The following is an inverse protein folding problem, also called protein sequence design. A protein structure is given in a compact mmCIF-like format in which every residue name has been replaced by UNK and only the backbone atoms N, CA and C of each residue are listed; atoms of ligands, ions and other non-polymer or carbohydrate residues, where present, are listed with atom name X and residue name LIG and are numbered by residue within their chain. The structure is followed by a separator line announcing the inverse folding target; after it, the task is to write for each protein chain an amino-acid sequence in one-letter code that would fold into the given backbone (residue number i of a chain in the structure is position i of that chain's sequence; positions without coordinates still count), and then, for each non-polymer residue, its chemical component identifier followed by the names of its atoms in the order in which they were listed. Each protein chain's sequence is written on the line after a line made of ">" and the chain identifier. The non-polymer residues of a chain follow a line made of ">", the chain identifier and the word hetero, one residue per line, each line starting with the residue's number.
data_IF_722466977924
#
_entry.id   IF_722466977924
#
_cell.length_a   1.000
_cell.length_b   1.000
_cell.length_c   1.000
_cell.angle_alpha   90.00
_cell.angle_beta   90.00
_cell.angle_gamma   90.00
#
_symmetry.space_group_name_H-M   'P 1'
#
loop_
_entity.id
_entity.type
_entity.pdbx_description
1 polymer ?
#
# COMPACT_ATOMS: atom_id res chain seq x y z
N UNK A 1 -2.16 -3.49 -5.77
CA UNK A 1 -3.62 -2.45 -6.34
C UNK A 1 -4.84 -3.56 -6.84
N UNK A 2 -5.74 -3.09 -6.26
CA UNK A 2 -6.61 -4.01 -6.61
C UNK A 2 -6.66 -3.73 -8.32
N UNK A 3 -7.46 -4.78 -8.69
CA UNK A 3 -8.03 -5.14 -10.23
C UNK A 3 -9.70 -5.83 -10.26
N UNK A 4 -9.96 -5.25 -11.35
CA UNK A 4 -11.85 -5.27 -11.72
C UNK A 4 -11.55 -7.11 -11.73
N UNK A 5 -12.74 -7.59 -11.33
CA UNK A 5 -12.69 -8.75 -11.77
C UNK A 5 -12.22 -9.73 -10.57
N UNK A 6 -11.51 -9.46 -9.34
CA UNK A 6 -10.49 -10.17 -9.04
C UNK A 6 -10.81 -9.57 -7.61
N UNK A 7 -10.76 -10.95 -6.43
CA UNK A 7 -11.21 -10.61 -5.09
C UNK A 7 -9.58 -9.85 -4.63
N UNK A 8 -9.89 -8.77 -4.06
CA UNK A 8 -9.31 -7.88 -3.31
C UNK A 8 -7.94 -8.57 -1.99
N UNK A 9 -8.87 -9.38 -1.49
CA UNK A 9 -7.92 -10.22 -0.25
C UNK A 9 -7.48 -11.50 -0.78
N UNK A 10 -7.37 -11.62 -2.13
CA UNK A 10 -6.69 -12.91 -2.88
C UNK A 10 -5.50 -11.79 -3.36
N UNK A 11 -6.03 -10.54 -4.27
CA UNK A 11 -5.03 -9.96 -5.56
C UNK A 11 -3.72 -8.79 -4.65
N UNK A 12 -4.37 -8.96 -3.25
CA UNK A 12 -3.54 -8.24 -2.73
C UNK A 12 -2.67 -8.95 -1.35
N UNK A 13 -3.56 -9.31 0.24
CA UNK A 13 -2.85 -9.96 0.82
C UNK A 13 -2.37 -11.32 0.16
N UNK A 14 -3.07 -12.33 -0.08
CA UNK A 14 -2.05 -13.89 -0.27
C UNK A 14 -1.22 -13.60 -1.44
N UNK A 15 -1.32 -12.71 -3.06
CA UNK A 15 -0.27 -12.59 -3.38
C UNK A 15 0.69 -11.86 -2.57
N UNK A 16 1.03 -10.79 -2.11
CA UNK A 16 1.91 -10.59 -0.90
C UNK A 16 2.63 -11.32 0.15
N UNK A 17 2.04 -12.08 0.82
CA UNK A 17 2.00 -13.38 1.57
C UNK A 17 3.04 -14.14 0.49
N UNK A 18 2.65 -14.33 -0.22
CA UNK A 18 3.19 -15.88 -1.31
C UNK A 18 4.51 -14.83 -1.41
N UNK A 19 4.61 -13.91 -2.24
CA UNK A 19 5.92 -12.65 -2.35
C UNK A 19 6.67 -13.17 -1.34
N UNK A 20 6.94 -12.85 -0.51
CA UNK A 20 7.33 -12.52 0.61
C UNK A 20 8.21 -13.71 1.31
N UNK A 21 6.85 -14.87 1.14
CA UNK A 21 6.77 -15.89 1.49
C UNK A 21 8.41 -16.93 1.66
N UNK A 22 9.30 -16.47 1.13
CA UNK A 22 10.88 -16.49 0.82
C UNK A 22 11.54 -16.29 2.26
N UNK A 23 11.04 -15.32 2.78
CA UNK A 23 11.61 -14.41 3.78
C UNK A 23 11.01 -14.32 5.15
N UNK A 24 11.31 -15.50 6.12
CA UNK A 24 10.63 -15.57 7.58
C UNK A 24 10.76 -14.36 8.30
N UNK A 25 12.01 -13.66 8.16
CA UNK A 25 11.91 -12.78 9.32
C UNK A 25 11.68 -11.39 8.17
N UNK A 26 10.86 -11.72 7.63
CA UNK A 26 10.17 -10.28 6.53
C UNK A 26 9.52 -9.25 7.30
N UNK A 27 8.59 -9.87 8.52
CA UNK A 27 7.82 -8.92 9.02
C UNK A 27 8.16 -8.18 10.58
N UNK A 28 9.73 -9.03 10.91
CA UNK A 28 10.06 -9.04 12.02
C UNK A 28 9.55 -9.26 13.38
N UNK A 29 9.28 -8.59 14.45
CA UNK A 29 8.12 -8.45 15.41
C UNK A 29 7.01 -7.70 15.31
N UNK A 30 6.61 -7.97 14.29
CA UNK A 30 5.12 -7.68 13.78
C UNK A 30 4.62 -8.61 14.41
N UNK A 31 2.79 -8.18 14.93
CA UNK A 31 2.05 -9.52 15.82
C UNK A 31 0.81 -9.78 15.15
N UNK A 32 0.42 -10.92 14.87
CA UNK A 32 -0.80 -11.19 14.69
C UNK A 32 -1.56 -11.10 15.92
N UNK A 33 -2.70 -10.22 16.14
CA UNK A 33 -3.54 -10.44 17.62
C UNK A 33 -4.71 -11.31 17.44
N UNK A 34 -4.91 -11.61 19.25
CA UNK A 34 -6.50 -12.16 18.83
C UNK A 34 -7.75 -11.37 18.82
N UNK A 35 -8.48 -11.46 17.79
CA UNK A 35 -9.72 -10.80 17.53
C UNK A 35 -10.89 -11.13 19.45
N UNK A 36 -11.16 -10.05 19.48
CA UNK A 36 -11.97 -9.86 21.10
C UNK A 36 -13.37 -9.93 20.61
N UNK A 37 -13.80 -9.01 19.35
CA UNK A 37 -15.26 -8.94 19.16
C UNK A 37 -15.23 -9.34 18.40
N UNK A 38 -16.53 -11.05 18.20
CA UNK A 38 -16.61 -11.96 17.32
C UNK A 38 -17.70 -11.78 16.53
N UNK A 39 -18.57 -10.36 16.28
CA UNK A 39 -18.77 -9.92 15.23
C UNK A 39 -17.48 -9.41 14.26
N UNK A 40 -16.59 -8.70 14.06
CA UNK A 40 -15.64 -8.29 13.75
C UNK A 40 -14.77 -9.67 13.22
N UNK A 41 -14.97 -9.99 11.32
CA UNK A 41 -14.13 -11.31 11.58
C UNK A 41 -12.78 -10.58 11.16
N UNK A 42 -11.95 -11.42 11.36
CA UNK A 42 -10.44 -11.34 10.72
C UNK A 42 -9.41 -11.63 12.07
N UNK A 43 -7.94 -10.94 11.78
CA UNK A 43 -6.84 -11.31 12.61
C UNK A 43 -6.21 -9.95 12.57
N UNK A 44 -6.68 -8.91 13.57
CA UNK A 44 -5.93 -7.74 13.73
C UNK A 44 -4.30 -8.14 13.86
N UNK A 45 -3.97 -6.84 13.02
CA UNK A 45 -2.18 -6.86 13.15
C UNK A 45 -1.66 -5.92 13.62
N UNK A 46 -0.84 -5.58 14.77
CA UNK A 46 0.40 -4.48 14.84
C UNK A 46 1.69 -4.59 14.28
N UNK A 47 2.07 -3.58 13.88
CA UNK A 47 3.11 -3.59 13.75
C UNK A 47 4.44 -3.36 14.12
N UNK A 48 5.50 -4.07 14.69
CA UNK A 48 6.33 -4.12 15.86
C UNK A 48 7.51 -2.78 15.49
N UNK A 49 8.19 -2.47 16.43
CA UNK A 49 8.79 -1.30 16.88
C UNK A 49 9.90 -1.71 15.36
N UNK A 50 10.95 -3.06 15.22
CA UNK A 50 11.84 -3.00 14.39
C UNK A 50 10.91 -3.43 12.78
N UNK A 51 10.27 -3.41 12.74
CA UNK A 51 9.08 -3.85 12.05
C UNK A 51 9.10 -2.24 10.98
N UNK A 52 8.38 -1.36 12.07
CA UNK A 52 8.45 -0.04 11.50
C UNK A 52 9.60 0.42 11.36
N UNK A 53 10.64 0.50 12.21
CA UNK A 53 12.15 1.20 11.93
C UNK A 53 12.55 0.42 10.89
N UNK A 54 12.72 -0.40 10.15
CA UNK A 54 13.60 -0.73 9.64
C UNK A 54 12.83 -2.03 8.10
N UNK A 55 11.53 -1.44 8.07
CA UNK A 55 11.07 -1.88 6.56
C UNK A 55 10.27 -0.22 6.09
N UNK A 56 9.41 0.48 7.42
CA UNK A 56 8.57 1.28 6.73
C UNK A 56 8.93 3.10 6.67
N UNK A 57 9.67 3.12 7.67
CA UNK A 57 10.81 4.58 8.27
C UNK A 57 12.13 4.73 8.24
N UNK A 58 12.98 3.65 7.07
CA UNK A 58 14.14 3.61 7.35
C UNK A 58 15.08 4.63 6.67
N UNK A 59 14.18 5.69 5.91
CA UNK A 59 15.11 7.02 4.94
C UNK A 59 13.88 8.24 5.85
N UNK A 60 13.24 8.07 6.46
CA UNK A 60 12.41 8.85 7.18
C UNK A 60 13.15 9.37 8.61
N UNK A 61 12.79 10.81 9.21
CA UNK A 61 13.29 11.42 10.04
C UNK A 61 12.96 10.40 11.05
N UNK A 62 13.84 10.60 12.17
CA UNK A 62 13.57 10.08 13.75
C UNK A 62 12.72 10.33 14.34
N UNK A 63 12.16 11.62 14.42
CA UNK A 63 11.51 12.03 14.89
C UNK A 63 9.70 11.71 14.17
N UNK A 64 9.64 11.02 13.06
CA UNK A 64 8.39 10.88 13.02
C UNK A 64 8.43 9.19 13.17
N UNK A 65 9.35 8.19 12.93
CA UNK A 65 9.35 6.88 13.93
C UNK A 65 9.20 7.38 14.82
N UNK A 66 9.40 8.08 16.12
CA UNK A 66 9.16 8.13 17.39
C UNK A 66 7.67 8.27 17.39
N UNK A 67 7.09 9.51 16.79
CA UNK A 67 5.93 9.59 16.55
C UNK A 67 5.19 8.55 15.97
N UNK A 68 5.29 7.74 15.16
CA UNK A 68 4.62 6.49 14.64
C UNK A 68 4.62 5.60 15.66
N UNK A 69 5.78 5.09 16.73
CA UNK A 69 5.51 4.25 17.73
C UNK A 69 4.66 4.55 19.04
N UNK A 70 4.22 5.64 18.87
CA UNK A 70 3.68 6.13 19.85
C UNK A 70 1.73 5.97 19.26
N UNK A 71 1.75 5.94 18.11
CA UNK A 71 0.29 6.49 17.68
C UNK A 71 0.16 4.87 16.66
N UNK A 72 0.76 4.00 16.16
CA UNK A 72 0.35 2.45 15.88
C UNK A 72 -0.49 2.01 16.61
N UNK A 73 -1.72 1.64 15.98
CA UNK A 73 -2.42 0.54 16.72
C UNK A 73 -2.92 -0.72 15.69
N UNK A 74 -3.16 -1.85 16.22
CA UNK A 74 -3.67 -2.63 15.52
C UNK A 74 -5.01 -2.19 14.88
N UNK A 75 -4.39 -3.08 13.35
CA UNK A 75 -5.38 -3.14 12.06
C UNK A 75 -5.85 -4.26 11.76
N UNK A 76 -7.07 -4.39 11.21
CA UNK A 76 -7.26 -5.81 10.69
C UNK A 76 -6.65 -5.97 9.02
N UNK A 77 -6.48 -7.06 8.16
CA UNK A 77 -6.59 -7.03 6.97
C UNK A 77 -7.72 -7.73 6.29
N UNK A 78 -8.64 -7.88 6.60
CA UNK A 78 -10.16 -8.19 5.87
C UNK A 78 -9.97 -9.30 5.09
N UNK A 79 -9.09 -10.18 5.24
CA UNK A 79 -8.38 -11.29 4.35
C UNK A 79 -9.73 -12.51 4.48
N UNK A 80 -10.77 -12.64 5.62
CA UNK A 80 -11.65 -13.42 5.91
C UNK A 80 -12.63 -12.97 5.31
N UNK A 81 -12.90 -11.44 5.16
CA UNK A 81 -13.87 -11.08 4.97
C UNK A 81 -14.99 -11.56 3.52
N UNK A 82 -15.96 -11.65 3.85
CA UNK A 82 -16.61 -11.90 2.57
C UNK A 82 -17.01 -11.10 1.66
N UNK A 83 -16.71 -9.52 2.00
CA UNK A 83 -17.40 -9.04 0.80
C UNK A 83 -15.58 -8.63 0.07
N UNK A 84 -14.35 -8.63 0.57
CA UNK A 84 -13.10 -8.73 -0.01
C UNK A 84 -12.59 -9.52 -0.71
N UNK A 85 -13.52 -10.72 -0.28
CA UNK A 85 -13.31 -12.26 -1.61
C UNK A 85 -14.17 -11.77 -2.74
N UNK A 86 -15.51 -11.28 -2.40
CA UNK A 86 -16.19 -11.00 -4.08
C UNK A 86 -15.65 -10.59 -5.04
N UNK A 87 -15.72 -11.28 -6.06
CA UNK A 87 -14.42 -10.62 -7.48
C UNK A 87 -15.79 -9.81 -7.85
N UNK A 88 -17.14 -10.01 -7.65
CA UNK A 88 -18.10 -8.66 -8.09
C UNK A 88 -17.73 -7.54 -7.51
N UNK A 89 -16.90 -7.43 -6.12
CA UNK A 89 -16.52 -6.22 -5.63
C UNK A 89 -16.68 -4.71 -7.08
N UNK A 90 -15.11 -5.12 -7.32
CA UNK A 90 -14.57 -4.28 -8.84
C UNK A 90 -15.45 -4.28 -9.60
N UNK A 91 -16.02 -3.54 -10.01
CA UNK A 91 -16.70 -3.63 -11.04
C UNK A 91 -16.09 -2.63 -12.31
N UNK A 92 -16.12 -2.80 -13.76
CA UNK A 92 -15.37 -2.22 -15.23
C UNK A 92 -16.35 -0.54 -14.69
N UNK A 93 -17.87 -0.89 -14.54
CA UNK A 93 -18.62 0.45 -14.58
C UNK A 93 -18.17 1.02 -13.13
N UNK A 94 -17.75 0.55 -12.67
CA UNK A 94 -17.43 1.37 -11.28
C UNK A 94 -15.94 1.56 -10.62
N UNK A 95 -15.15 0.72 -10.06
CA UNK A 95 -13.90 1.28 -9.66
C UNK A 95 -13.18 1.18 -11.45
N UNK A 96 -13.18 0.41 -12.00
CA UNK A 96 -12.69 0.58 -13.54
C UNK A 96 -12.65 1.91 -13.98
N UNK A 97 -13.55 2.39 -14.41
CA UNK A 97 -14.03 3.57 -14.65
C UNK A 97 -13.25 4.79 -14.38
N UNK A 98 -12.79 4.84 -13.04
CA UNK A 98 -12.05 5.69 -12.43
C UNK A 98 -9.96 5.94 -12.88
N UNK A 99 -10.39 7.06 -13.55
CA UNK A 99 -8.38 6.83 -13.53
C UNK A 99 -7.81 7.00 -12.28
N UNK A 100 -6.69 6.46 -12.58
CA UNK A 100 -5.90 5.55 -11.18
C UNK A 100 -4.26 5.88 -11.66
N UNK A 101 -3.60 6.08 -10.65
CA UNK A 101 -2.22 6.55 -10.78
C UNK A 101 -2.35 5.79 -9.78
N UNK A 102 -0.52 5.17 -9.89
CA UNK A 102 0.01 4.30 -8.70
C UNK A 102 1.54 5.35 -9.02
N UNK A 103 1.85 5.20 -7.63
CA UNK A 103 2.81 6.25 -7.51
C UNK A 103 4.06 4.74 -7.07
N UNK A 104 5.04 4.89 -7.83
CA UNK A 104 5.85 3.72 -7.32
C UNK A 104 7.14 4.47 -6.23
N UNK A 105 7.53 3.89 -5.40
CA UNK A 105 8.19 3.85 -4.31
C UNK A 105 9.37 2.93 -4.62
N UNK A 106 10.76 3.04 -4.83
CA UNK A 106 11.87 2.25 -5.34
C UNK A 106 11.98 1.52 -3.92
N UNK A 107 12.78 2.04 -3.34
CA UNK A 107 13.29 1.82 -1.70
C UNK A 107 12.30 1.11 -1.18
N UNK A 108 11.02 1.66 -0.99
CA UNK A 108 9.99 0.66 -0.28
C UNK A 108 10.47 -0.52 0.17
N UNK A 109 10.87 -1.15 1.72
CA UNK A 109 11.15 -2.27 1.92
C UNK A 109 10.28 -2.99 2.55
N UNK A 110 8.89 -2.36 2.83
CA UNK A 110 7.71 -2.71 3.50
C UNK A 110 6.48 -2.99 1.90
N UNK A 111 6.71 -3.10 0.90
CA UNK A 111 6.26 -2.85 0.11
C UNK A 111 7.00 -3.21 -1.28
N UNK A 112 8.02 -4.19 -1.77
CA UNK A 112 9.16 -3.73 -2.69
C UNK A 112 8.52 -3.35 -3.98
N UNK A 113 9.35 -2.74 -4.86
CA UNK A 113 8.90 -1.90 -6.05
C UNK A 113 8.86 -3.13 -6.95
N UNK A 114 9.85 -4.64 -6.56
CA UNK A 114 9.14 -5.40 -8.01
C UNK A 114 7.70 -5.91 -7.31
N UNK A 115 7.05 -6.31 -6.70
CA UNK A 115 5.78 -6.32 -5.74
C UNK A 115 4.54 -5.48 -6.05
N UNK A 116 5.67 -3.77 -6.27
CA UNK A 116 4.62 -2.53 -6.78
C UNK A 116 4.52 -2.48 -8.36
N UNK A 117 5.12 -3.52 -9.01
CA UNK A 117 5.12 -3.60 -10.27
C UNK A 117 4.64 -4.49 -10.65
N UNK A 118 4.32 -5.92 -9.88
CA UNK A 118 3.06 -7.16 -10.40
C UNK A 118 1.73 -6.55 -10.16
N UNK A 119 1.73 -5.36 -8.98
CA UNK A 119 0.48 -5.44 -9.28
C UNK A 119 0.21 -4.32 -9.98
N UNK A 120 0.66 -3.51 -10.68
CA UNK A 120 -0.01 -2.36 -11.71
C UNK A 120 0.49 -3.22 -13.02
N UNK A 121 0.88 -4.54 -13.39
CA UNK A 121 0.83 -5.37 -14.24
C UNK A 121 -0.75 -5.99 -14.38
N UNK A 122 -1.26 -6.41 -13.37
CA UNK A 122 -2.84 -7.00 -13.02
C UNK A 122 -3.62 -5.85 -13.12
N UNK A 123 -3.77 -4.69 -13.10
CA UNK A 123 -4.86 -3.59 -13.16
C UNK A 123 -4.07 -2.70 -14.39
N UNK A 124 -5.51 -2.98 -15.19
CA UNK A 124 -5.13 -2.66 -16.38
C UNK A 124 -5.86 -1.02 -16.05
N UNK A 125 -5.50 -0.21 -17.18
CA UNK A 125 -5.18 1.26 -17.12
C UNK A 125 -4.86 1.71 -16.23
N UNK A 126 -4.41 1.58 -15.30
CA UNK A 126 -3.48 2.57 -14.46
C UNK A 126 -2.12 3.26 -14.88
N UNK A 127 -2.24 4.46 -14.74
CA UNK A 127 -1.28 5.03 -15.22
C UNK A 127 -0.02 4.95 -14.01
N UNK A 128 1.52 4.80 -14.48
CA UNK A 128 2.21 5.06 -13.42
C UNK A 128 3.23 5.93 -13.34
N UNK A 129 3.39 6.41 -12.06
CA UNK A 129 4.23 7.23 -11.75
C UNK A 129 5.16 6.53 -10.74
N UNK A 130 6.56 7.25 -10.43
CA UNK A 130 7.42 7.14 -9.70
C UNK A 130 7.81 8.29 -9.03
N UNK A 131 8.38 8.10 -7.72
CA UNK A 131 8.97 9.09 -7.27
C UNK A 131 10.36 9.00 -7.76
N UNK A 132 10.65 10.10 -8.19
CA UNK A 132 11.48 10.88 -9.54
C UNK A 132 12.86 10.19 -8.92
N UNK A 133 13.85 10.30 -9.97
CA UNK A 133 15.43 9.74 -10.64
C UNK A 133 16.08 9.53 -9.90
N UNK A 134 16.19 9.92 -8.14
CA UNK A 134 17.53 9.50 -7.32
C UNK A 134 16.85 8.93 -5.86
N UNK A 135 15.69 8.19 -5.92
CA UNK A 135 15.43 7.28 -4.97
C UNK A 135 15.21 8.09 -3.45
N UNK A 136 15.89 7.29 -1.90
CA UNK A 136 15.36 8.32 -1.70
C UNK A 136 13.89 8.51 -0.11
N UNK A 137 13.30 7.25 -0.79
CA UNK A 137 11.90 6.76 -0.33
C UNK A 137 11.68 6.19 0.00
N UNK A 138 10.98 6.07 1.42
CA UNK A 138 10.59 4.96 1.79
C UNK A 138 9.42 4.65 2.01
N UNK A 139 8.44 3.31 2.84
CA UNK A 139 7.28 2.98 2.65
C UNK A 139 6.29 4.44 2.87
N UNK A 140 6.61 5.68 3.45
CA UNK A 140 6.44 6.50 4.33
C UNK A 140 6.73 8.05 3.23
N UNK A 141 6.59 7.79 2.23
CA UNK A 141 7.13 9.05 1.39
C UNK A 141 6.51 9.93 1.07
N UNK A 142 5.39 10.56 2.08
CA UNK A 142 4.53 11.51 2.38
C UNK A 142 5.99 12.41 3.96
N UNK A 143 6.71 11.66 4.31
CA UNK A 143 7.52 11.79 5.34
C UNK A 143 9.17 12.30 4.69
N UNK A 144 9.46 10.76 4.42
CA UNK A 144 10.87 10.65 3.74
C UNK A 144 11.21 11.81 2.58
N UNK A 145 10.32 11.70 2.22
CA UNK A 145 10.09 12.62 0.55
C UNK A 145 9.10 13.43 0.33
N UNK A 146 8.45 14.49 1.35
CA UNK A 146 7.26 15.52 1.49
C UNK A 146 6.92 15.89 0.46
N UNK A 147 8.35 17.31 0.01
CA UNK A 147 8.49 18.05 -1.10
C UNK A 147 7.98 17.61 -2.80
N UNK A 148 8.86 16.61 -2.87
CA UNK A 148 8.48 15.96 -3.91
C UNK A 148 7.04 14.87 -4.34
N UNK A 149 6.41 14.33 -3.34
CA UNK A 149 5.72 13.84 -3.43
C UNK A 149 4.11 15.07 -3.82
N UNK A 150 4.71 16.00 -3.11
CA UNK A 150 3.62 17.09 -3.16
C UNK A 150 3.70 17.44 -5.02
N UNK A 151 4.90 17.78 -5.47
CA UNK A 151 4.99 18.10 -6.60
C UNK A 151 4.98 16.84 -7.94
N UNK A 152 5.02 15.96 -7.41
CA UNK A 152 4.32 14.84 -8.17
C UNK A 152 2.86 15.12 -7.99
N UNK A 153 2.12 15.04 -7.27
CA UNK A 153 0.51 15.21 -7.16
C UNK A 153 -0.14 16.48 -7.91
N UNK A 154 1.00 17.34 -7.45
CA UNK A 154 0.55 18.72 -8.43
C UNK A 154 0.55 18.34 -10.03
N UNK A 155 1.49 17.55 -10.43
CA UNK A 155 1.33 17.06 -11.94
C UNK A 155 0.50 16.65 -12.52
N UNK A 156 0.08 15.56 -11.16
CA UNK A 156 -0.82 14.59 -11.73
C UNK A 156 -2.12 15.30 -11.56
N UNK A 157 -2.72 16.11 -10.85
CA UNK A 157 -3.56 17.03 -10.81
C UNK A 157 -3.98 18.10 -12.11
N UNK A 158 -2.19 18.79 -12.54
CA UNK A 158 -3.03 19.68 -13.68
C UNK A 158 -2.95 18.80 -14.89
N UNK A 159 -2.52 17.96 -15.35
CA UNK A 159 -2.54 16.57 -16.26
C UNK A 159 -4.72 16.53 -16.75
N UNK A 160 -5.18 17.00 -15.60
CA UNK A 160 -6.69 16.09 -15.23
C UNK A 160 -6.94 17.86 -15.27
N UNK A 161 -6.78 19.03 -14.55
CA UNK A 161 -7.89 20.07 -15.17
C UNK A 161 -7.79 20.59 -16.52
N UNK A 162 -6.96 20.13 -17.64
CA UNK A 162 -7.30 20.84 -18.98
C UNK A 162 -8.23 19.95 -19.37
N UNK A 163 -9.01 18.64 -19.15
CA UNK A 163 -9.59 17.55 -19.55
C UNK A 163 -11.28 17.83 -19.43
N UNK A 164 -11.52 18.85 -18.21
CA UNK A 164 -12.93 19.33 -17.87
C UNK A 164 -13.20 20.08 -18.16
N UNK A 165 -12.51 20.91 -18.75
CA UNK A 165 -12.69 22.25 -19.57
C UNK A 165 -13.05 22.50 -20.81
N UNK A 166 -13.26 20.82 -21.83
CA UNK A 166 -13.36 20.78 -23.08
C UNK A 166 -14.81 20.45 -23.17
#
# INVERSE_FOLDING_TARGET
>A
MPAVGRSMAAATTDEFIKFIGAKPDFFLDTKVLHQENPNIPGRPVIFGPKFTAQRLYQLSPPEDLTLALSLIRPANRFDEDALMKDEKLLTEAGYGSARRVFVVVEDDLGIPAEFQRRMIAQSPGVEVETTTAGGGADHMAMLSRPEELVDLLLRIAAIHGERDDM
#
